data_IF_384422020900
#
_entry.id   IF_384422020900
#
_cell.length_a   1.000
_cell.length_b   1.000
_cell.length_c   1.000
_cell.angle_alpha   90.00
_cell.angle_beta   90.00
_cell.angle_gamma   90.00
#
_symmetry.space_group_name_H-M   'P 1'
#
loop_
_entity.id
_entity.type
_entity.pdbx_description
1 polymer ?
#
# COMPACT_ATOMS: atom_id res chain seq x y z
N UNK A 1 -6.50 23.58 25.98
CA UNK A 1 -7.64 22.62 25.43
C UNK A 1 -7.02 21.85 24.24
N UNK A 2 -7.00 20.87 24.33
CA UNK A 2 -6.72 19.67 23.70
C UNK A 2 -7.43 20.09 22.41
N UNK A 3 -6.96 20.16 21.07
CA UNK A 3 -8.56 19.78 20.15
C UNK A 3 -8.67 18.72 19.89
N UNK A 4 -9.59 18.49 20.43
CA UNK A 4 -10.24 16.64 19.78
C UNK A 4 -10.47 16.66 18.71
N UNK A 5 -9.56 15.71 17.70
CA UNK A 5 -10.21 15.15 16.50
C UNK A 5 -11.86 14.15 16.51
N UNK A 6 -12.63 15.56 15.88
CA UNK A 6 -13.70 15.11 15.71
C UNK A 6 -14.20 14.51 14.12
N UNK A 7 -13.56 14.81 13.13
CA UNK A 7 -13.29 14.61 11.60
C UNK A 7 -12.89 13.47 11.07
N UNK A 8 -13.63 12.78 10.16
CA UNK A 8 -12.81 11.09 9.46
C UNK A 8 -11.93 11.89 8.26
N UNK A 9 -10.77 11.81 8.33
CA UNK A 9 -9.83 12.26 7.35
C UNK A 9 -10.00 12.04 6.17
N UNK A 10 -10.83 10.90 5.63
CA UNK A 10 -10.79 9.67 4.76
C UNK A 10 -12.16 10.93 4.00
N UNK A 11 -12.95 11.18 4.71
CA UNK A 11 -14.12 11.25 4.11
C UNK A 11 -14.79 12.58 4.47
N UNK A 12 -14.08 13.39 5.79
CA UNK A 12 -14.78 14.57 6.21
C UNK A 12 -15.83 14.79 6.58
N UNK A 13 -16.32 13.19 7.14
CA UNK A 13 -17.60 13.09 8.35
C UNK A 13 -17.45 12.55 9.85
N UNK A 14 -17.80 13.63 10.47
CA UNK A 14 -17.99 13.52 11.84
C UNK A 14 -17.27 11.61 11.99
N UNK A 15 -16.50 11.84 13.14
CA UNK A 15 -16.09 10.42 14.03
C UNK A 15 -17.49 10.36 15.06
N UNK A 16 -18.45 9.12 14.69
CA UNK A 16 -19.13 8.53 15.59
C UNK A 16 -19.76 7.14 16.10
N UNK A 17 -19.35 6.79 16.79
CA UNK A 17 -19.51 5.09 17.15
C UNK A 17 -17.73 4.54 17.47
N UNK A 18 -17.91 2.96 16.67
CA UNK A 18 -16.30 3.00 16.60
C UNK A 18 -15.82 3.21 15.36
N UNK A 19 -14.68 3.72 16.11
CA UNK A 19 -13.32 4.52 15.68
C UNK A 19 -11.91 3.82 15.33
N UNK A 20 -11.40 3.60 14.29
CA UNK A 20 -9.95 2.68 13.86
C UNK A 20 -8.49 3.51 13.80
N UNK A 21 -7.63 3.24 13.65
CA UNK A 21 -6.52 4.38 13.97
C UNK A 21 -5.57 3.87 12.41
N UNK A 22 -6.15 4.35 11.42
CA UNK A 22 -5.18 4.78 9.99
C UNK A 22 -3.84 5.27 10.20
N UNK A 23 -2.95 4.25 10.00
CA UNK A 23 -1.18 4.30 10.12
C UNK A 23 -1.22 5.29 8.27
N UNK A 24 -0.04 6.11 8.91
CA UNK A 24 0.04 7.46 7.64
C UNK A 24 1.76 7.80 7.61
N UNK A 25 2.46 6.97 6.80
CA UNK A 25 1.95 6.16 5.85
C UNK A 25 1.40 4.32 6.34
N UNK A 26 0.66 3.89 5.08
CA UNK A 26 0.51 2.65 5.54
C UNK A 26 1.45 1.86 5.39
N UNK A 27 0.76 0.76 6.56
CA UNK A 27 1.67 -0.32 7.54
C UNK A 27 2.28 -0.99 6.17
N UNK A 28 1.69 -1.29 5.22
CA UNK A 28 2.23 -2.42 4.32
C UNK A 28 3.46 -1.66 3.93
N UNK A 29 3.59 -0.36 3.82
CA UNK A 29 5.26 0.13 3.09
C UNK A 29 6.39 -0.60 3.78
N UNK A 30 6.45 -0.51 5.37
CA UNK A 30 7.01 -1.83 5.70
C UNK A 30 6.15 -3.23 5.96
N UNK A 31 7.60 -3.90 5.33
CA UNK A 31 7.83 -5.20 5.67
C UNK A 31 7.55 -6.06 7.03
N UNK A 32 6.74 -7.04 7.30
CA UNK A 32 6.49 -7.23 8.84
C UNK A 32 7.51 -7.53 9.34
N UNK A 33 8.63 -8.24 8.73
CA UNK A 33 10.21 -8.21 9.21
C UNK A 33 10.76 -7.07 9.86
N UNK A 34 10.61 -6.22 8.93
CA UNK A 34 11.17 -4.93 9.47
C UNK A 34 10.09 -4.34 10.30
N UNK A 35 9.47 -4.33 10.54
CA UNK A 35 8.46 -4.03 11.70
C UNK A 35 8.90 -4.81 12.81
N UNK A 36 8.93 -6.02 12.86
CA UNK A 36 9.40 -6.73 14.04
C UNK A 36 11.03 -5.99 14.46
N UNK A 37 11.79 -5.52 13.70
CA UNK A 37 12.60 -5.24 13.49
C UNK A 37 13.13 -3.95 14.45
N UNK A 38 12.20 -3.36 13.76
CA UNK A 38 13.01 -1.89 13.92
C UNK A 38 11.54 -0.89 14.80
N UNK A 39 10.62 -1.54 14.92
CA UNK A 39 9.41 -1.20 15.63
C UNK A 39 9.12 0.31 15.64
N UNK A 40 8.76 0.56 14.18
CA UNK A 40 8.82 1.91 13.82
C UNK A 40 7.56 2.47 14.62
N UNK A 41 7.82 4.04 14.77
CA UNK A 41 6.48 4.20 15.59
C UNK A 41 5.87 4.97 14.61
N UNK A 42 4.89 4.39 14.14
CA UNK A 42 4.28 4.83 12.65
C UNK A 42 2.73 5.55 13.20
N UNK A 43 2.46 7.10 12.66
CA UNK A 43 1.97 8.35 13.21
C UNK A 43 0.64 7.21 12.72
N UNK A 44 -0.68 7.76 13.95
CA UNK A 44 -2.00 7.70 13.23
C UNK A 44 -2.92 8.39 13.21
N UNK A 45 -4.14 8.21 12.48
CA UNK A 45 -5.21 8.79 12.73
C UNK A 45 -6.41 8.54 12.86
N UNK A 46 -7.56 9.25 13.26
CA UNK A 46 -8.78 8.35 13.69
C UNK A 46 -9.51 8.43 12.43
N UNK A 47 -10.07 7.14 12.21
CA UNK A 47 -11.50 6.95 11.10
C UNK A 47 -12.09 6.11 11.17
N UNK A 48 -13.11 6.35 10.25
CA UNK A 48 -14.01 5.35 10.63
C UNK A 48 -13.51 4.15 10.33
N UNK A 49 -13.90 2.98 10.47
CA UNK A 49 -13.56 1.77 10.24
C UNK A 49 -14.07 1.51 8.83
N UNK A 50 -14.92 1.92 8.23
CA UNK A 50 -15.35 1.23 6.59
C UNK A 50 -14.63 2.20 5.81
N UNK A 51 -13.72 3.46 6.02
CA UNK A 51 -13.08 4.07 5.52
C UNK A 51 -11.86 4.18 5.97
N UNK A 52 -11.05 3.48 6.32
CA UNK A 52 -10.01 3.05 6.44
C UNK A 52 -9.95 1.43 5.86
N UNK A 53 -10.78 0.83 6.28
CA UNK A 53 -10.40 -0.64 4.97
C UNK A 53 -11.14 -0.28 3.67
N UNK A 54 -11.79 0.89 3.14
CA UNK A 54 -12.02 1.14 1.29
C UNK A 54 -10.84 1.05 0.72
N UNK A 55 -9.78 1.77 1.31
CA UNK A 55 -8.64 1.79 0.37
C UNK A 55 -7.84 0.67 0.47
N UNK A 56 -8.57 -1.02 0.92
CA UNK A 56 -6.97 -1.62 1.19
C UNK A 56 -6.64 -2.21 -0.30
N UNK A 57 -7.43 -2.40 -1.23
CA UNK A 57 -7.05 -2.57 -2.39
C UNK A 57 -6.59 -1.51 -3.22
N UNK A 58 -6.31 -0.28 -2.95
CA UNK A 58 -5.47 0.84 -3.55
C UNK A 58 -4.16 0.63 -3.07
N UNK A 59 -3.97 0.32 -1.71
CA UNK A 59 -2.62 0.27 -1.34
C UNK A 59 -2.15 -0.85 -1.65
N UNK A 60 -2.87 -2.10 -1.75
CA UNK A 60 -2.08 -3.44 -2.57
C UNK A 60 -1.84 -3.15 -3.64
N UNK A 61 -2.69 -2.54 -4.57
CA UNK A 61 -2.22 -2.23 -5.74
C UNK A 61 -0.81 -1.18 -5.77
N UNK A 62 -0.49 0.00 -5.07
CA UNK A 62 0.66 0.73 -4.94
C UNK A 62 1.62 0.39 -4.64
N UNK A 63 1.77 -0.88 -3.66
CA UNK A 63 2.45 -1.79 -3.16
C UNK A 63 3.54 -2.81 -4.17
N UNK A 64 2.32 -3.54 -4.82
CA UNK A 64 2.75 -4.17 -5.53
C UNK A 64 3.51 -3.75 -7.02
N UNK A 65 3.15 -2.48 -6.95
CA UNK A 65 3.30 -1.35 -8.07
C UNK A 65 5.07 -1.04 -8.27
N UNK A 66 5.17 -0.56 -6.80
CA UNK A 66 7.01 -0.44 -6.31
C UNK A 66 7.19 -1.20 -6.03
N UNK A 67 7.09 -2.13 -5.39
CA UNK A 67 7.94 -3.45 -5.24
C UNK A 67 8.93 -3.91 -6.17
N UNK A 68 8.54 -4.12 -7.61
CA UNK A 68 9.40 -4.12 -8.64
C UNK A 68 11.07 -2.88 -8.58
N UNK A 69 10.80 -1.86 -8.28
CA UNK A 69 11.81 -1.04 -7.69
C UNK A 69 12.92 -1.11 -6.74
N UNK A 70 12.43 -2.00 -5.77
CA UNK A 70 12.75 -1.99 -4.62
C UNK A 70 13.42 -3.64 -4.75
N UNK A 71 13.77 -4.10 -5.75
CA UNK A 71 15.04 -5.62 -5.49
C UNK A 71 16.27 -5.21 -4.96
N UNK A 72 16.83 -5.80 -4.89
CA UNK A 72 18.27 -5.67 -4.44
C UNK A 72 18.73 -4.30 -2.95
N UNK A 73 17.51 -4.00 -3.13
CA UNK A 73 17.36 -3.56 -1.27
C UNK A 73 17.67 -4.24 -0.26
N UNK A 74 17.52 -3.86 0.93
CA UNK A 74 17.20 -3.85 2.33
C UNK A 74 16.21 -4.32 2.69
N UNK A 75 15.51 -3.04 2.85
CA UNK A 75 13.71 -3.52 2.66
C UNK A 75 13.20 -4.07 1.60
N UNK A 76 13.09 -3.81 0.77
CA UNK A 76 12.67 -4.41 -0.86
C UNK A 76 12.50 -5.81 -0.88
N UNK A 77 13.26 -6.28 -0.37
CA UNK A 77 13.98 -7.69 0.12
C UNK A 77 12.55 -8.30 0.65
N UNK A 78 12.73 -7.88 1.38
CA UNK A 78 11.42 -8.10 3.04
C UNK A 78 10.23 -7.95 2.41
N UNK A 79 9.75 -6.64 1.89
CA UNK A 79 8.16 -6.25 1.00
C UNK A 79 7.86 -7.40 -0.25
N UNK A 80 8.76 -8.29 -0.94
CA UNK A 80 8.93 -9.05 -1.75
C UNK A 80 8.39 -10.21 -1.16
N UNK A 81 8.82 -10.69 0.17
CA UNK A 81 8.67 -11.66 0.91
C UNK A 81 6.83 -11.51 1.15
N UNK A 82 6.39 -10.68 1.81
CA UNK A 82 5.20 -10.49 2.11
C UNK A 82 4.32 -10.26 1.08
N UNK A 83 4.39 -9.57 -0.50
CA UNK A 83 4.01 -9.67 -1.87
C UNK A 83 3.66 -11.05 -1.79
N UNK A 84 4.67 -11.67 -1.44
CA UNK A 84 4.12 -13.21 -2.28
C UNK A 84 3.49 -14.36 -1.53
N UNK A 85 3.34 -14.30 -0.48
CA UNK A 85 2.65 -14.53 0.66
C UNK A 85 0.95 -13.95 0.23
N UNK A 86 1.01 -12.60 0.52
CA UNK A 86 -0.69 -11.92 -0.19
C UNK A 86 -1.09 -12.25 -1.55
N UNK A 87 -0.26 -12.73 -2.53
CA UNK A 87 -0.31 -12.72 -3.33
C UNK A 87 -1.57 -14.62 -4.07
N UNK A 88 -0.76 -14.83 -2.70
CA UNK A 88 -1.57 -16.53 -2.46
C UNK A 88 -3.26 -16.29 -2.71
N UNK A 89 -3.69 -15.49 -1.69
CA UNK A 89 -5.21 -15.06 -1.33
C UNK A 89 -6.29 -14.79 -3.02
N UNK A 90 -7.22 -15.29 -2.71
CA UNK A 90 -8.38 -14.89 -3.75
C UNK A 90 -8.34 -13.73 -4.12
N UNK A 91 -8.34 -13.15 -2.93
CA UNK A 91 -8.84 -11.13 -3.60
C UNK A 91 -7.61 -10.43 -3.86
N UNK A 92 -6.82 -11.03 -3.78
CA UNK A 92 -5.49 -10.47 -4.30
C UNK A 92 -4.97 -10.81 -5.96
N UNK A 93 -6.21 -11.98 -6.62
CA UNK A 93 -5.91 -12.62 -7.88
C UNK A 93 -5.72 -11.20 -8.68
N UNK A 94 -6.65 -10.52 -8.55
CA UNK A 94 -6.57 -9.41 -9.75
C UNK A 94 -5.58 -8.47 -9.93
N UNK A 95 -4.93 -8.02 -8.87
CA UNK A 95 -3.84 -6.71 -8.59
C UNK A 95 -2.96 -7.67 -9.69
N UNK A 96 -2.44 -9.02 -8.62
CA UNK A 96 -1.53 -9.73 -9.27
C UNK A 96 -1.22 -10.34 -11.06
N UNK A 97 -2.60 -10.48 -11.24
CA UNK A 97 -2.33 -10.59 -12.84
C UNK A 97 -2.41 -8.86 -13.77
N UNK A 98 -2.94 -8.14 -13.31
CA UNK A 98 -2.92 -6.63 -13.48
C UNK A 98 -1.53 -5.88 -13.25
N UNK A 99 -0.88 -5.66 -12.41
CA UNK A 99 0.34 -5.45 -12.40
C UNK A 99 1.41 -5.29 -13.09
N UNK A 100 1.81 -7.00 -13.29
CA UNK A 100 2.98 -7.49 -14.03
C UNK A 100 2.82 -6.67 -15.49
N UNK A 101 1.34 -6.52 -16.01
CA UNK A 101 1.05 -6.59 -17.34
C UNK A 101 1.28 -4.52 -17.47
N UNK A 102 1.32 -3.99 -16.86
CA UNK A 102 1.69 -2.71 -16.59
C UNK A 102 3.20 -2.33 -17.10
N UNK A 103 3.95 -3.40 -16.70
CA UNK A 103 5.61 -3.60 -16.74
C UNK A 103 5.66 -3.98 -18.34
N UNK A 104 6.21 -2.97 -19.22
CA UNK A 104 6.37 -3.65 -20.85
C UNK A 104 8.11 -3.95 -20.39
N UNK A 105 7.93 -5.46 -20.57
CA UNK A 105 9.31 -6.08 -20.82
C UNK A 105 9.67 -6.08 -22.38
N UNK A 106 9.37 -5.71 -22.99
CA UNK A 106 9.45 -5.60 -24.53
C UNK A 106 10.36 -4.32 -25.16
N UNK A 107 10.38 -3.92 -24.63
CA UNK A 107 10.98 -2.21 -24.87
C UNK A 107 12.38 -2.34 -23.84
N UNK A 108 13.50 -2.62 -24.70
CA UNK A 108 14.86 -1.89 -23.78
C UNK A 108 14.39 -0.60 -23.82
N UNK A 109 15.16 -0.38 -22.43
CA UNK A 109 15.20 1.22 -22.22
C UNK A 109 16.98 1.50 -21.27
N UNK A 110 16.83 2.85 -21.60
CA UNK A 110 18.69 2.56 -20.80
C UNK A 110 18.59 2.12 -19.42
N UNK A 111 19.97 2.07 -18.75
CA UNK A 111 20.19 1.46 -17.49
C UNK A 111 19.55 2.12 -16.37
N UNK A 112 18.81 1.77 -15.71
CA UNK A 112 17.77 2.04 -14.64
C UNK A 112 16.81 2.73 -14.78
N UNK A 113 16.20 2.66 -15.72
CA UNK A 113 15.06 3.05 -16.25
C UNK A 113 13.82 1.96 -16.80
N UNK A 114 12.94 2.46 -16.04
CA UNK A 114 11.31 1.24 -16.42
C UNK A 114 10.60 1.69 -16.50
N UNK A 115 9.95 1.42 -17.42
CA UNK A 115 8.60 1.63 -18.26
C UNK A 115 7.34 1.01 -17.47
N UNK A 116 6.40 1.99 -16.64
CA UNK A 116 4.74 1.53 -16.38
C UNK A 116 4.27 2.25 -17.00
N UNK A 117 2.82 1.53 -17.84
CA UNK A 117 1.80 1.92 -18.58
C UNK A 117 0.78 1.71 -17.23
N UNK A 118 0.02 3.24 -17.55
CA UNK A 118 -1.13 3.37 -16.63
C UNK A 118 -2.25 3.50 -17.46
N UNK A 119 -3.55 3.18 -17.38
CA UNK A 119 -4.97 2.94 -17.84
C UNK A 119 -5.60 4.20 -17.25
N UNK A 120 -5.65 5.16 -17.64
CA UNK A 120 -6.46 5.99 -17.45
C UNK A 120 -7.91 6.44 -16.95
N UNK A 121 -8.61 4.84 -17.57
CA UNK A 121 -9.58 5.15 -17.47
C UNK A 121 -10.17 3.65 -16.75
N UNK A 122 -9.29 3.25 -14.90
CA UNK A 122 -9.36 2.69 -14.16
C UNK A 122 -10.67 3.90 -13.30
N UNK A 123 -11.69 3.34 -13.36
CA UNK A 123 -12.77 3.84 -12.48
C UNK A 123 -13.68 2.54 -12.18
#
# INVERSE_FOLDING_TARGET
MENKIDICYLCGKKLKGNIDDDHVPPKQFYAKSIRKMHNPNLFTLPTHISCNNSYQMDEDYFVHSLAPLTIGSYSGSSIWKDISKRMKRPESKKINMMVPREFNQNIILPDNKIIKRFDGKRT
#
